data_IF_069844975003
#
_entry.id   IF_069844975003
#
_cell.length_a   1.000
_cell.length_b   1.000
_cell.length_c   1.000
_cell.angle_alpha   90.00
_cell.angle_beta   90.00
_cell.angle_gamma   90.00
#
_symmetry.space_group_name_H-M   'P 1'
#
loop_
_entity.id
_entity.type
_entity.pdbx_description
1 polymer ?
#
# COMPACT_ATOMS: atom_id res chain seq x y z
N UNK A 1 32.14 -8.02 22.14
CA UNK A 1 31.40 -6.51 22.03
C UNK A 1 30.69 -6.43 21.42
N UNK A 2 29.03 -6.67 21.71
CA UNK A 2 28.07 -6.31 20.59
C UNK A 2 27.53 -5.36 20.56
N UNK A 3 27.28 -4.45 18.82
CA UNK A 3 27.05 -3.81 18.68
C UNK A 3 25.43 -3.58 19.09
N UNK A 4 24.99 -2.28 19.55
CA UNK A 4 23.51 -1.90 19.80
C UNK A 4 22.95 -1.39 18.21
N UNK A 5 21.62 -2.08 18.09
CA UNK A 5 20.75 -1.84 16.69
C UNK A 5 20.57 -0.19 16.66
N UNK A 6 20.98 0.58 15.19
CA UNK A 6 20.67 1.37 15.24
C UNK A 6 19.57 1.92 15.36
N UNK A 7 19.07 3.39 15.46
CA UNK A 7 17.64 3.88 15.82
C UNK A 7 17.14 3.28 14.32
N UNK A 8 15.60 3.04 13.87
CA UNK A 8 14.69 2.81 12.89
C UNK A 8 14.83 4.70 12.41
N UNK A 9 15.34 4.92 11.09
CA UNK A 9 14.63 6.17 10.24
C UNK A 9 13.53 5.74 10.22
N UNK A 10 12.73 7.38 10.52
CA UNK A 10 11.68 8.05 10.40
C UNK A 10 11.19 8.39 9.24
N UNK A 11 10.16 8.24 8.16
CA UNK A 11 9.54 8.39 7.42
C UNK A 11 8.57 9.64 7.48
N UNK A 12 8.72 10.45 7.18
CA UNK A 12 7.19 11.69 6.89
C UNK A 12 7.22 12.12 5.58
N UNK A 13 5.69 12.61 5.29
CA UNK A 13 5.45 13.30 4.49
C UNK A 13 6.34 14.75 4.53
N UNK A 14 6.66 15.28 3.20
CA UNK A 14 7.75 16.51 3.57
C UNK A 14 6.59 17.62 3.13
N UNK A 15 6.32 18.75 3.48
CA UNK A 15 5.35 19.35 3.70
C UNK A 15 5.29 20.74 2.55
N UNK A 16 6.24 20.62 2.18
CA UNK A 16 7.36 21.86 1.02
C UNK A 16 6.65 21.21 -0.08
N UNK A 17 5.94 20.19 -0.49
CA UNK A 17 5.63 19.50 -1.42
C UNK A 17 4.09 20.27 -1.55
N UNK A 18 3.92 20.59 -0.97
CA UNK A 18 1.90 20.99 -0.88
C UNK A 18 2.19 22.96 -0.63
N UNK A 19 3.22 23.33 0.07
CA UNK A 19 3.32 24.40 0.14
C UNK A 19 3.17 25.67 -0.98
N UNK A 20 3.77 25.49 -2.53
CA UNK A 20 3.65 26.31 -3.31
C UNK A 20 2.14 25.68 -4.17
N UNK A 21 1.54 24.67 -4.07
CA UNK A 21 0.18 24.28 -4.43
C UNK A 21 -0.88 25.64 -4.36
N UNK A 22 -1.38 26.70 -5.02
CA UNK A 22 -2.44 27.67 -4.90
C UNK A 22 -3.57 26.79 -4.96
N UNK A 23 -3.75 25.72 -4.50
CA UNK A 23 -4.96 24.74 -4.31
C UNK A 23 -4.97 23.91 -2.73
N UNK A 24 -6.13 22.89 -3.14
CA UNK A 24 -6.55 22.47 -1.42
C UNK A 24 -5.65 21.13 -0.92
N UNK A 25 -4.74 21.10 -1.59
CA UNK A 25 -3.37 19.91 -1.10
C UNK A 25 -2.73 20.58 0.48
N UNK A 26 -3.27 19.08 1.15
CA UNK A 26 -3.02 19.56 2.66
C UNK A 26 -1.67 18.42 2.57
N UNK A 27 -0.90 18.24 3.78
CA UNK A 27 0.17 17.63 4.02
C UNK A 27 -0.34 16.25 4.66
N UNK A 28 0.36 15.18 4.42
CA UNK A 28 -0.20 13.80 4.98
C UNK A 28 -2.01 13.50 4.73
N UNK A 29 -2.57 14.08 3.68
CA UNK A 29 -3.84 13.93 3.25
C UNK A 29 -4.20 13.18 1.79
N UNK A 30 -4.78 12.43 1.66
CA UNK A 30 -5.54 12.34 0.47
C UNK A 30 -6.76 12.76 -0.04
N UNK A 31 -6.21 13.60 -1.71
CA UNK A 31 -7.25 14.52 -2.06
C UNK A 31 -8.38 13.57 -2.29
N UNK A 32 -9.46 13.76 -2.21
CA UNK A 32 -10.69 12.80 -2.64
C UNK A 32 -11.50 14.23 -3.77
N UNK A 33 -11.20 14.01 -4.91
CA UNK A 33 -11.98 14.90 -5.56
C UNK A 33 -12.38 14.36 -6.58
N UNK A 34 -13.32 15.16 -7.93
CA UNK A 34 -13.73 14.36 -9.52
C UNK A 34 -12.67 13.53 -9.94
N UNK A 35 -11.52 13.86 -9.57
CA UNK A 35 -10.35 13.40 -10.19
C UNK A 35 -9.52 12.18 -9.99
N UNK A 36 -9.70 11.95 -8.25
CA UNK A 36 -9.28 11.12 -7.62
C UNK A 36 -10.09 9.41 -7.09
N UNK A 37 -11.13 10.36 -6.84
CA UNK A 37 -12.27 9.14 -6.48
C UNK A 37 -12.66 7.96 -7.08
N UNK A 38 -12.41 7.61 -8.46
CA UNK A 38 -12.49 6.58 -8.76
C UNK A 38 -11.08 5.42 -8.43
N UNK A 39 -10.05 6.26 -8.75
CA UNK A 39 -9.09 5.80 -8.75
C UNK A 39 -8.59 4.86 -6.92
N UNK A 40 -9.37 6.22 -5.98
CA UNK A 40 -9.33 5.56 -4.44
C UNK A 40 -10.12 4.46 -4.74
N UNK A 41 -11.44 4.05 -4.95
CA UNK A 41 -12.05 3.17 -4.61
C UNK A 41 -11.72 1.74 -5.23
N UNK A 42 -11.27 1.94 -6.62
CA UNK A 42 -10.47 1.07 -7.76
C UNK A 42 -9.38 0.64 -6.33
N UNK A 43 -8.48 1.67 -5.54
CA UNK A 43 -7.35 1.15 -5.32
C UNK A 43 -8.08 0.69 -3.94
N UNK A 44 -8.83 0.87 -3.23
CA UNK A 44 -9.20 -0.16 -2.14
C UNK A 44 -9.46 -1.56 -2.02
N UNK A 45 -10.27 -1.52 -3.62
CA UNK A 45 -10.68 -2.90 -3.83
C UNK A 45 -9.46 -3.78 -3.95
N UNK A 46 -8.65 -3.00 -4.72
CA UNK A 46 -7.12 -3.77 -5.48
C UNK A 46 -6.53 -4.48 -4.02
N UNK A 47 -6.25 -3.58 -3.28
CA UNK A 47 -5.75 -3.70 -1.61
C UNK A 47 -6.59 -4.71 -0.69
N UNK A 48 -7.63 -4.54 -0.80
CA UNK A 48 -8.51 -5.80 -0.31
C UNK A 48 -8.88 -6.92 -0.46
N UNK A 49 -8.55 -7.13 -1.85
CA UNK A 49 -8.00 -8.56 -2.96
C UNK A 49 -6.77 -8.48 -2.31
N UNK A 50 -5.66 -8.12 -2.59
CA UNK A 50 -4.28 -8.38 -2.34
C UNK A 50 -3.71 -8.93 -0.95
N UNK A 51 -4.49 -7.85 -0.19
CA UNK A 51 -4.55 -8.92 1.08
C UNK A 51 -4.87 -9.89 1.85
N UNK A 52 -5.88 -10.66 1.10
CA UNK A 52 -7.06 -11.91 0.97
C UNK A 52 -6.40 -12.57 0.43
N UNK A 53 -5.63 -12.37 -0.78
CA UNK A 53 -4.47 -13.26 -1.43
C UNK A 53 -3.25 -13.75 -0.60
N UNK A 54 -2.94 -12.61 -0.12
CA UNK A 54 -1.59 -12.26 1.08
C UNK A 54 -1.71 -13.53 2.37
N UNK A 55 -3.36 -13.44 2.98
CA UNK A 55 -3.27 -14.76 4.00
C UNK A 55 -3.58 -15.66 3.43
N UNK A 56 -4.08 -16.04 2.43
CA UNK A 56 -4.19 -17.30 1.99
C UNK A 56 -3.06 -17.67 1.75
N UNK A 57 -2.09 -16.99 0.88
CA UNK A 57 -0.85 -17.51 0.53
C UNK A 57 0.05 -17.75 1.98
N UNK A 58 -0.06 -16.77 2.94
CA UNK A 58 0.88 -17.61 4.57
C UNK A 58 0.10 -18.37 5.20
N UNK A 59 -1.11 -18.91 4.86
CA UNK A 59 -2.06 -19.90 5.46
C UNK A 59 -1.44 -21.32 5.12
N UNK A 60 -0.94 -21.23 3.34
CA UNK A 60 -0.56 -22.30 2.88
C UNK A 60 0.59 -22.53 2.90
N UNK A 61 1.56 -21.72 3.23
CA UNK A 61 2.84 -22.17 3.91
C UNK A 61 2.96 -22.52 5.57
N UNK A 62 1.96 -21.80 6.53
CA UNK A 62 1.76 -22.40 7.53
C UNK A 62 1.10 -23.75 7.67
N UNK A 63 0.56 -24.28 6.62
CA UNK A 63 0.17 -25.53 6.93
C UNK A 63 0.66 -26.23 6.60
N UNK A 64 1.41 -25.96 5.44
CA UNK A 64 2.35 -27.33 4.93
C UNK A 64 3.74 -27.75 5.30
N UNK A 65 4.08 -27.26 6.63
CA UNK A 65 5.11 -27.31 7.51
C UNK A 65 4.29 -28.50 8.28
N UNK A 66 2.86 -28.90 8.67
CA UNK A 66 3.01 -30.14 9.66
C UNK A 66 2.85 -31.34 8.76
N UNK A 67 2.84 -31.28 7.67
CA UNK A 67 2.36 -32.38 6.55
C UNK A 67 4.61 -33.66 5.68
N UNK A 68 5.26 -32.53 6.55
CA UNK A 68 6.59 -32.85 5.89
C UNK A 68 7.40 -33.54 6.97
N UNK A 69 7.12 -34.30 7.97
CA UNK A 69 7.38 -34.25 9.15
C UNK A 69 7.13 -36.43 8.85
N UNK A 70 6.70 -36.82 8.02
CA UNK A 70 6.56 -38.54 8.53
C UNK A 70 7.05 -39.35 6.93
N UNK A 71 7.85 -38.45 5.94
CA UNK A 71 8.45 -39.17 4.93
C UNK A 71 9.93 -38.86 4.72
N UNK A 72 10.44 -40.14 5.31
CA UNK A 72 11.49 -41.03 4.24
C UNK A 72 12.48 -42.04 5.09
N UNK A 73 11.62 -43.49 5.38
CA UNK A 73 12.45 -44.35 6.42
C UNK A 73 14.21 -44.65 4.84
N UNK A 74 15.30 -43.68 4.93
CA UNK A 74 15.84 -43.82 3.81
C UNK A 74 17.59 -43.33 4.85
N UNK A 75 17.97 -44.07 5.26
CA UNK A 75 19.43 -43.91 5.62
C UNK A 75 20.64 -43.10 5.00
N UNK A 76 20.14 -41.64 5.30
CA UNK A 76 21.16 -40.81 4.57
C UNK A 76 21.80 -40.22 6.10
N UNK A 77 23.11 -39.57 5.65
CA UNK A 77 23.66 -39.49 7.45
C UNK A 77 22.93 -38.43 7.88
N UNK A 78 22.32 -38.47 9.12
CA UNK A 78 21.60 -37.37 9.55
C UNK A 78 21.21 -36.18 9.89
N UNK A 79 23.17 -35.76 9.87
CA UNK A 79 23.59 -34.12 10.30
C UNK A 79 23.12 -33.98 8.76
N UNK A 80 23.37 -34.21 7.69
CA UNK A 80 22.99 -33.72 6.50
C UNK A 80 21.44 -33.07 6.17
N UNK A 81 20.62 -34.05 6.31
CA UNK A 81 18.96 -34.42 6.19
C UNK A 81 18.82 -32.82 7.84
N UNK A 82 19.16 -33.05 8.54
CA UNK A 82 18.93 -31.83 9.43
C UNK A 82 19.18 -30.18 9.11
N UNK A 83 20.68 -30.31 8.39
CA UNK A 83 20.60 -29.03 7.55
C UNK A 83 19.65 -28.52 6.84
N UNK A 84 19.19 -29.55 6.30
CA UNK A 84 18.30 -29.23 4.93
C UNK A 84 17.03 -29.02 5.65
N UNK A 85 16.82 -29.49 6.66
CA UNK A 85 15.43 -29.31 7.00
C UNK A 85 15.53 -28.03 7.53
N UNK A 86 16.98 -27.83 8.48
CA UNK A 86 16.74 -26.44 8.62
C UNK A 86 16.64 -25.01 8.26
N UNK A 87 17.34 -24.99 6.98
CA UNK A 87 17.46 -24.18 5.91
C UNK A 87 16.09 -24.03 5.17
N UNK A 88 15.17 -25.24 4.94
CA UNK A 88 13.91 -24.66 4.77
C UNK A 88 13.08 -23.93 5.57
N UNK A 89 13.32 -24.58 6.83
CA UNK A 89 12.52 -23.68 8.02
C UNK A 89 12.82 -22.30 7.74
N UNK A 90 14.45 -22.00 8.13
CA UNK A 90 14.66 -20.94 8.11
C UNK A 90 14.18 -20.00 6.73
N UNK A 91 14.20 -20.23 5.69
CA UNK A 91 13.39 -19.68 4.44
C UNK A 91 12.04 -19.44 4.64
N UNK A 92 10.76 -20.44 5.29
CA UNK A 92 9.91 -20.46 5.05
C UNK A 92 9.29 -19.56 6.73
N UNK A 93 10.11 -19.25 7.60
CA UNK A 93 10.01 -18.61 8.57
C UNK A 93 10.37 -16.73 7.75
N UNK A 94 11.48 -16.70 7.02
CA UNK A 94 11.62 -15.54 6.34
C UNK A 94 10.36 -15.05 5.61
N UNK A 95 9.97 -16.03 4.82
CA UNK A 95 8.63 -15.85 3.44
C UNK A 95 7.63 -15.26 4.25
N UNK A 96 7.31 -15.97 4.74
CA UNK A 96 6.19 -15.83 6.25
C UNK A 96 6.74 -14.17 6.63
N UNK A 97 7.54 -13.65 7.69
CA UNK A 97 7.81 -11.93 8.05
C UNK A 97 7.18 -11.03 7.12
N UNK A 98 7.97 -11.63 6.06
CA UNK A 98 8.08 -10.71 4.48
C UNK A 98 6.41 -10.58 4.21
N UNK A 99 5.78 -11.68 4.30
CA UNK A 99 4.15 -11.39 3.64
C UNK A 99 3.58 -11.10 4.99
N UNK A 100 3.35 -11.08 6.31
CA UNK A 100 3.37 -10.27 7.52
C UNK A 100 3.61 -8.90 7.15
N UNK A 101 4.82 -8.63 7.02
CA UNK A 101 5.02 -6.99 6.46
C UNK A 101 4.48 -6.26 5.35
N UNK A 102 4.29 -6.68 4.15
CA UNK A 102 3.60 -7.04 3.49
C UNK A 102 1.94 -6.41 3.39
N UNK A 103 1.32 -7.32 4.11
CA UNK A 103 0.01 -7.23 4.88
C UNK A 103 -0.46 -6.05 5.32
N UNK A 104 0.75 -5.79 6.89
CA UNK A 104 0.88 -4.38 7.36
C UNK A 104 0.36 -3.69 6.26
N UNK A 105 1.54 -3.45 5.80
CA UNK A 105 1.50 -2.33 4.68
C UNK A 105 0.25 -1.76 3.91
N UNK A 106 -0.10 -2.60 3.48
CA UNK A 106 -1.60 -2.71 2.69
C UNK A 106 -2.77 -2.40 3.80
N UNK A 107 -2.82 -2.97 4.98
CA UNK A 107 -3.77 -2.53 5.81
C UNK A 107 -4.06 -1.06 5.82
N UNK A 108 -2.30 -0.86 6.11
CA UNK A 108 -2.58 0.70 6.49
C UNK A 108 -2.47 1.64 5.63
N UNK A 109 -2.68 1.18 4.55
CA UNK A 109 -2.81 2.12 2.97
C UNK A 109 -4.55 2.02 3.07
N UNK A 110 -5.27 0.59 3.40
CA UNK A 110 -6.67 0.53 3.33
C UNK A 110 -7.33 1.49 4.19
N UNK A 111 -6.42 1.41 5.62
CA UNK A 111 -7.33 1.98 6.39
C UNK A 111 -7.22 3.63 5.91
N UNK A 112 -6.06 4.60 5.84
CA UNK A 112 -5.96 5.51 4.65
C UNK A 112 -6.95 6.30 3.75
N UNK A 113 -7.15 4.96 2.87
CA UNK A 113 -7.89 5.45 1.54
C UNK A 113 -9.36 5.26 2.22
N UNK A 114 -9.91 4.31 3.20
CA UNK A 114 -11.46 3.91 3.51
C UNK A 114 -11.48 5.20 4.46
N UNK A 115 -10.52 5.81 5.00
CA UNK A 115 -10.88 7.32 6.52
C UNK A 115 -11.40 8.09 5.31
N UNK A 116 -10.23 8.38 3.67
CA UNK A 116 -10.51 9.52 3.05
C UNK A 116 -11.94 9.47 2.27
N UNK A 117 -12.60 8.24 1.69
CA UNK A 117 -13.39 8.16 1.47
C UNK A 117 -14.86 8.27 2.12
N UNK A 118 -14.74 7.83 3.45
CA UNK A 118 -15.80 7.61 4.46
C UNK A 118 -16.29 8.92 4.68
N UNK A 119 -15.16 9.90 4.66
CA UNK A 119 -15.40 11.44 5.18
C UNK A 119 -15.80 12.27 4.12
N UNK A 120 -15.83 11.89 2.80
CA UNK A 120 -16.73 12.22 1.51
C UNK A 120 -18.16 11.90 1.42
N UNK A 121 -18.06 10.76 2.17
CA UNK A 121 -19.63 10.12 2.19
C UNK A 121 -20.28 9.83 0.69
N UNK A 122 -21.67 10.02 0.66
CA UNK A 122 -22.61 9.84 -0.16
C UNK A 122 -22.82 10.61 -1.37
N UNK A 123 -21.98 11.69 -0.78
CA UNK A 123 -21.98 13.11 -1.77
C UNK A 123 -21.39 13.17 -3.00
N UNK A 124 -21.48 13.97 -3.81
CA UNK A 124 -20.38 14.18 -5.41
C UNK A 124 -19.49 14.41 -4.76
N UNK A 125 -17.97 14.37 -5.50
CA UNK A 125 -17.09 14.40 -5.10
C UNK A 125 -16.78 15.17 -5.46
N UNK A 126 -15.93 16.71 -4.88
CA UNK A 126 -15.52 17.90 -5.02
C UNK A 126 -14.99 18.16 -6.24
N UNK A 127 -15.30 19.01 -7.06
CA UNK A 127 -14.30 19.63 -8.32
C UNK A 127 -12.57 19.85 -7.76
N UNK A 128 -11.91 19.06 -8.86
CA UNK A 128 -10.40 18.86 -8.55
C UNK A 128 -9.42 20.58 -9.03
N UNK A 129 -10.79 20.69 -9.76
CA UNK A 129 -9.73 22.22 -10.63
C UNK A 129 -10.08 23.47 -9.82
N UNK A 130 -9.29 23.91 -9.32
CA UNK A 130 -9.51 25.29 -8.65
C UNK A 130 -8.71 26.36 -9.89
N UNK A 131 -9.00 26.68 -10.59
CA UNK A 131 -8.87 27.60 -11.66
C UNK A 131 -9.80 28.76 -11.85
N UNK A 132 -9.93 29.09 -10.92
CA UNK A 132 -10.82 30.70 -11.18
C UNK A 132 -10.97 30.76 -12.96
N UNK A 133 -12.17 30.26 -13.11
CA UNK A 133 -12.54 30.70 -14.63
C UNK A 133 -12.48 32.56 -14.97
N UNK A 134 -12.28 33.14 -14.08
CA UNK A 134 -12.12 34.55 -13.71
C UNK A 134 -10.61 34.91 -14.46
N UNK A 135 -10.48 34.32 -15.15
CA UNK A 135 -8.58 34.49 -15.44
C UNK A 135 -8.68 34.14 -16.77
N UNK A 136 -9.77 34.04 -17.43
CA UNK A 136 -9.42 33.70 -19.24
C UNK A 136 -9.92 35.16 -19.42
N UNK A 137 -8.56 35.82 -20.33
CA UNK A 137 -9.08 37.10 -20.74
C UNK A 137 -10.16 37.01 -22.27
N UNK A 138 -11.35 37.17 -21.68
CA UNK A 138 -12.40 37.75 -22.36
C UNK A 138 -12.46 37.28 -24.08
N UNK A 139 -12.83 36.44 -24.12
CA UNK A 139 -13.34 36.15 -25.57
C UNK A 139 -13.08 38.03 -26.69
N UNK A 140 -12.00 37.60 -27.06
CA UNK A 140 -11.89 39.19 -28.50
C UNK A 140 -13.18 38.76 -29.11
N UNK A 141 -13.67 39.36 -28.90
CA UNK A 141 -14.50 39.80 -30.40
C UNK A 141 -14.27 40.48 -31.26
N UNK A 142 -13.27 40.09 -32.30
CA UNK A 142 -13.18 40.58 -33.29
C UNK A 142 -14.24 40.48 -34.30
N UNK A 143 -16.12 41.31 -33.92
CA UNK A 143 -16.86 41.49 -35.07
C UNK A 143 -15.50 42.46 -35.90
N UNK A 144 -15.62 42.36 -37.51
CA UNK A 144 -15.29 43.48 -38.48
C UNK A 144 -16.74 43.85 -38.26
N UNK A 145 -17.01 45.03 -38.15
CA UNK A 145 -17.92 46.01 -38.83
C UNK A 145 -17.53 46.67 -39.78
N UNK A 146 -17.90 45.79 -41.60
CA UNK A 146 -18.22 45.96 -42.67
C UNK A 146 -18.36 45.80 -43.64
#
# INVERSE_FOLDING_TARGET
MGTTPTEPVKFTFDESLVEESAGKLLPNQLTVDNLTVEWLRNKLTELETSIKENQEKRTSLTNGHNSDTLANGKTTPINEINNRLSLNLETSRKDINELKCQERKMLKQTELIRTALNELGCEEAPSGCDISIDNQPAFIDNSPEE
#
